data_IF_273123416273
#
_entry.id   IF_273123416273
#
_cell.length_a   1.000
_cell.length_b   1.000
_cell.length_c   1.000
_cell.angle_alpha   90.00
_cell.angle_beta   90.00
_cell.angle_gamma   90.00
#
_symmetry.space_group_name_H-M   'P 1'
#
loop_
_entity.id
_entity.type
_entity.pdbx_description
1 polymer ?
#
# COMPACT_ATOMS: atom_id res chain seq x y z
N UNK A 1 12.87 -29.35 -7.72
CA UNK A 1 12.87 -28.51 -8.59
C UNK A 1 11.56 -27.75 -8.31
N UNK A 2 10.52 -27.28 -7.55
CA UNK A 2 9.88 -26.33 -7.42
C UNK A 2 9.81 -25.69 -5.86
N UNK A 3 11.17 -26.53 -4.90
CA UNK A 3 11.33 -26.13 -3.90
C UNK A 3 12.18 -24.41 -4.28
N UNK A 4 13.09 -24.84 -5.08
CA UNK A 4 14.33 -23.61 -5.33
C UNK A 4 13.97 -22.70 -5.65
N UNK A 5 12.47 -22.61 -6.35
CA UNK A 5 12.08 -20.78 -6.72
C UNK A 5 10.96 -20.80 -5.82
N UNK A 6 10.37 -21.60 -4.54
CA UNK A 6 9.75 -20.55 -3.66
C UNK A 6 10.52 -19.93 -2.37
N UNK A 7 11.90 -20.37 -2.64
CA UNK A 7 12.77 -20.03 -1.30
C UNK A 7 13.53 -18.14 -1.95
N UNK A 8 13.86 -18.67 -3.11
CA UNK A 8 13.86 -16.94 -4.33
C UNK A 8 13.31 -16.01 -4.15
N UNK A 9 11.63 -16.89 -4.26
CA UNK A 9 10.19 -15.64 -3.70
C UNK A 9 10.80 -14.89 -2.27
N UNK A 10 10.84 -16.10 -1.33
CA UNK A 10 10.71 -15.40 -0.10
C UNK A 10 11.73 -14.33 0.16
N UNK A 11 13.06 -14.53 -0.19
CA UNK A 11 13.93 -13.56 0.11
C UNK A 11 13.35 -11.90 -0.81
N UNK A 12 12.84 -11.94 -1.98
CA UNK A 12 12.39 -10.53 -1.97
C UNK A 12 11.58 -9.97 -1.55
N UNK A 13 11.17 -10.51 -0.13
CA UNK A 13 10.31 -10.00 0.67
C UNK A 13 10.74 -9.29 1.52
N UNK A 14 10.82 -8.59 2.58
CA UNK A 14 11.40 -7.89 3.39
C UNK A 14 11.85 -8.53 4.90
N UNK A 15 10.70 -9.60 4.77
CA UNK A 15 10.68 -10.16 6.16
C UNK A 15 11.48 -11.59 6.34
N UNK A 16 11.57 -11.90 4.88
CA UNK A 16 12.56 -12.96 5.00
C UNK A 16 13.94 -12.77 4.50
N UNK A 17 14.19 -11.31 4.07
CA UNK A 17 15.89 -10.69 4.00
C UNK A 17 16.81 -11.10 4.95
N UNK A 18 18.15 -11.40 4.09
CA UNK A 18 18.87 -11.99 5.30
C UNK A 18 19.11 -13.27 5.79
N UNK A 19 17.80 -14.07 5.99
CA UNK A 19 17.65 -15.20 6.48
C UNK A 19 18.67 -16.01 5.58
N UNK A 20 19.32 -17.25 6.48
CA UNK A 20 19.95 -18.11 5.97
C UNK A 20 19.06 -19.09 5.15
N UNK A 21 19.54 -20.15 4.01
CA UNK A 21 18.53 -21.01 3.22
C UNK A 21 17.99 -22.19 3.78
N UNK A 22 19.07 -22.53 5.04
CA UNK A 22 18.76 -23.76 6.38
C UNK A 22 17.48 -23.13 6.96
N UNK A 23 17.26 -22.15 7.00
CA UNK A 23 16.30 -21.48 7.58
C UNK A 23 14.93 -21.03 6.75
N UNK A 24 15.13 -21.04 5.96
CA UNK A 24 14.11 -20.98 4.85
C UNK A 24 13.45 -22.09 4.51
N UNK A 25 14.30 -23.29 4.42
CA UNK A 25 14.05 -24.65 4.14
C UNK A 25 13.17 -25.06 5.23
N UNK A 26 13.62 -24.56 6.74
CA UNK A 26 12.65 -25.26 7.54
C UNK A 26 11.32 -24.53 7.66
N UNK A 27 11.53 -23.26 7.55
CA UNK A 27 9.77 -22.31 7.17
C UNK A 27 8.97 -23.26 6.36
N UNK A 28 9.67 -23.34 5.41
CA UNK A 28 8.71 -24.03 4.02
C UNK A 28 8.47 -25.38 4.32
N UNK A 29 9.26 -26.19 5.28
CA UNK A 29 8.96 -27.79 5.95
C UNK A 29 8.14 -28.41 6.96
N UNK A 30 8.43 -26.83 7.78
CA UNK A 30 7.02 -27.04 9.11
C UNK A 30 5.93 -26.06 8.98
N UNK A 31 5.95 -24.66 8.08
CA UNK A 31 4.73 -23.86 7.76
C UNK A 31 3.32 -24.22 6.97
N UNK A 32 2.78 -24.39 7.15
CA UNK A 32 1.48 -24.06 6.39
C UNK A 32 0.99 -22.93 5.28
N UNK A 33 1.85 -22.96 4.55
CA UNK A 33 1.54 -22.07 2.97
C UNK A 33 0.59 -22.13 2.54
N UNK A 34 -0.45 -21.30 2.34
CA UNK A 34 -1.42 -21.04 1.30
C UNK A 34 -1.46 -20.60 -0.02
N UNK A 35 -1.47 -21.01 -1.09
CA UNK A 35 -0.99 -20.63 -2.36
C UNK A 35 -2.42 -20.19 -3.01
N UNK A 36 -2.57 -18.94 -3.35
CA UNK A 36 -3.58 -18.43 -4.05
C UNK A 36 -3.54 -17.87 -5.42
N UNK A 37 -4.43 -18.41 -6.31
CA UNK A 37 -4.62 -17.56 -7.76
C UNK A 37 -5.64 -16.76 -7.89
N UNK A 38 -5.38 -15.37 -8.61
CA UNK A 38 -6.44 -14.59 -8.91
C UNK A 38 -6.60 -14.35 -10.25
N UNK A 39 -8.50 -14.29 -10.97
CA UNK A 39 -8.23 -13.56 -11.85
C UNK A 39 -8.09 -11.93 -12.08
N UNK A 40 -7.67 -11.09 -13.18
CA UNK A 40 -8.03 -9.94 -13.11
C UNK A 40 -9.58 -9.43 -12.42
N UNK A 41 -9.97 -8.67 -11.59
CA UNK A 41 -10.92 -7.92 -11.05
C UNK A 41 -11.11 -9.00 -9.81
N UNK A 42 -10.65 -9.62 -9.23
CA UNK A 42 -10.98 -10.62 -8.50
C UNK A 42 -10.36 -10.17 -7.12
N UNK A 43 -11.27 -9.71 -6.19
CA UNK A 43 -10.95 -9.08 -4.52
C UNK A 43 -10.19 -10.06 -3.79
N UNK A 44 -8.41 -10.26 -3.38
CA UNK A 44 -7.77 -10.87 -2.85
C UNK A 44 -8.42 -10.53 -1.27
N UNK A 45 -8.21 -9.17 -0.84
CA UNK A 45 -8.85 -8.62 0.34
C UNK A 45 -9.54 -7.36 0.27
N UNK A 46 -10.58 -7.42 1.20
CA UNK A 46 -11.29 -6.48 0.80
C UNK A 46 -10.81 -5.28 2.48
N UNK A 47 -11.40 -3.89 2.23
CA UNK A 47 -11.20 -3.17 3.36
C UNK A 47 -12.36 -3.73 4.37
N UNK A 48 -12.05 -3.49 5.37
CA UNK A 48 -12.85 -4.29 6.71
C UNK A 48 -12.46 -6.05 7.01
N UNK A 49 -12.04 -6.34 6.30
CA UNK A 49 -12.01 -7.45 6.06
C UNK A 49 -10.95 -8.25 7.46
N UNK A 50 -11.00 -9.53 8.45
CA UNK A 50 -10.05 -9.43 9.23
C UNK A 50 -8.67 -10.13 8.63
N UNK A 51 -7.97 -9.08 8.97
CA UNK A 51 -6.41 -9.78 8.71
C UNK A 51 -5.90 -10.68 9.78
N UNK A 52 -5.87 -11.79 9.44
CA UNK A 52 -5.61 -13.20 10.11
C UNK A 52 -4.63 -14.14 10.03
N UNK A 53 -3.95 -13.25 8.51
CA UNK A 53 -2.78 -13.78 7.62
C UNK A 53 -2.04 -12.51 6.86
N UNK A 54 -0.39 -12.98 6.88
CA UNK A 54 0.08 -12.34 5.79
C UNK A 54 0.08 -12.51 4.34
N UNK A 55 -0.32 -11.71 3.62
CA UNK A 55 -0.34 -11.87 2.00
C UNK A 55 0.85 -11.46 1.39
N UNK A 56 1.55 -12.21 -0.09
CA UNK A 56 2.37 -11.76 -0.19
C UNK A 56 1.85 -11.94 -1.97
N UNK A 57 2.09 -10.97 -2.41
CA UNK A 57 1.66 -11.28 -4.28
C UNK A 57 3.08 -11.33 -4.58
N UNK A 58 3.01 -13.00 -4.92
CA UNK A 58 3.87 -13.29 -5.63
C UNK A 58 4.91 -13.01 -7.58
N UNK A 59 3.76 -12.59 -7.79
CA UNK A 59 3.60 -12.55 -9.70
C UNK A 59 2.03 -11.24 -9.38
N UNK A 60 2.52 -10.82 -10.25
CA UNK A 60 1.30 -9.99 -11.03
C UNK A 60 1.31 -8.72 -10.48
N UNK A 61 0.18 -7.83 -10.63
CA UNK A 61 -0.02 -6.56 -10.43
C UNK A 61 -1.50 -6.23 -9.65
N UNK A 62 -1.53 -5.63 -8.53
CA UNK A 62 -3.13 -5.57 -8.31
C UNK A 62 -3.65 -3.81 -8.07
N UNK A 63 -4.17 -3.32 -8.38
CA UNK A 63 -4.85 -1.89 -7.60
C UNK A 63 -5.32 -1.74 -6.18
N UNK A 64 -4.88 -1.07 -5.49
CA UNK A 64 -4.59 -1.05 -3.98
C UNK A 64 -6.13 0.08 -4.03
N UNK A 65 -7.31 -0.08 -3.57
CA UNK A 65 -7.60 1.15 -3.31
C UNK A 65 -8.02 1.23 -1.38
N UNK A 66 -8.25 2.44 -1.35
CA UNK A 66 -8.23 3.38 0.45
C UNK A 66 -9.03 4.27 0.00
N UNK A 67 -10.04 3.82 0.57
CA UNK A 67 -11.52 5.15 1.21
C UNK A 67 -11.17 5.84 2.15
N UNK A 68 -11.23 7.13 2.24
CA UNK A 68 -11.14 7.82 3.24
C UNK A 68 -12.25 7.61 4.34
N UNK A 69 -12.58 7.54 5.40
CA UNK A 69 -13.15 7.51 6.73
C UNK A 69 -14.67 7.68 6.49
N UNK A 70 -14.64 8.98 6.14
CA UNK A 70 -15.81 9.45 5.89
C UNK A 70 -16.13 9.06 4.78
N UNK A 71 -15.89 8.37 4.32
CA UNK A 71 -16.14 7.45 2.06
C UNK A 71 -16.38 8.80 1.43
N UNK A 72 -15.63 10.53 1.60
CA UNK A 72 -15.91 11.67 0.80
C UNK A 72 -14.66 11.04 -0.47
N UNK A 73 -13.34 10.52 -0.28
CA UNK A 73 -12.59 10.20 -1.20
C UNK A 73 -12.34 8.88 -1.32
N UNK A 74 -11.67 8.28 -2.68
CA UNK A 74 -11.32 7.00 -3.02
C UNK A 74 -9.69 7.19 -3.60
N UNK A 75 -9.02 6.76 -3.21
CA UNK A 75 -7.08 6.53 -3.75
C UNK A 75 -7.11 4.95 -4.52
N UNK A 76 -6.54 5.22 -5.33
CA UNK A 76 -6.52 4.11 -6.32
C UNK A 76 -5.01 4.17 -6.66
N UNK A 77 -4.29 3.23 -6.12
CA UNK A 77 -2.58 3.07 -6.55
C UNK A 77 -2.22 1.80 -7.10
N UNK A 78 -1.10 1.43 -8.04
CA UNK A 78 -1.22 -0.11 -8.45
C UNK A 78 0.26 -0.48 -7.89
N UNK A 79 0.22 -1.74 -7.18
CA UNK A 79 0.69 -2.06 -6.65
C UNK A 79 1.63 -3.26 -7.20
N UNK A 80 2.94 -3.49 -7.11
CA UNK A 80 4.15 -4.77 -8.20
C UNK A 80 4.33 -5.57 -7.53
N UNK A 81 4.15 -6.70 -7.88
CA UNK A 81 4.68 -7.50 -7.10
C UNK A 81 6.94 -7.89 -7.58
N UNK A 82 7.29 -8.24 -6.14
CA UNK A 82 7.20 -8.53 -4.64
C UNK A 82 6.32 -7.40 -3.87
N UNK A 83 5.16 -7.53 -3.96
CA UNK A 83 4.09 -6.70 -2.44
C UNK A 83 3.76 -7.69 -1.61
N UNK A 84 4.04 -6.85 -0.28
CA UNK A 84 3.47 -7.43 1.06
C UNK A 84 2.15 -6.23 1.42
N UNK A 85 0.74 -7.04 1.23
CA UNK A 85 -0.23 -6.58 1.93
C UNK A 85 -0.22 -6.41 3.18
N UNK A 86 -0.47 -4.86 3.79
CA UNK A 86 -0.62 -4.38 5.14
C UNK A 86 -0.34 -5.17 6.04
N UNK A 87 0.82 -5.58 6.40
CA UNK A 87 1.51 -6.34 7.65
C UNK A 87 1.64 -6.05 9.09
N UNK A 88 1.17 -4.72 8.95
CA UNK A 88 1.07 -4.40 10.44
C UNK A 88 -0.66 -4.31 10.89
N UNK A 89 -1.41 -4.59 10.01
CA UNK A 89 -3.06 -5.09 10.90
C UNK A 89 -3.04 -6.94 11.45
N UNK A 90 -1.78 -6.88 11.21
CA UNK A 90 -1.60 -8.87 11.49
C UNK A 90 -1.70 -8.76 13.04
N UNK A 91 -1.05 -8.23 13.77
CA UNK A 91 -1.04 -7.55 15.76
C UNK A 91 -1.87 -6.08 15.72
N UNK A 92 -2.19 -6.43 16.60
CA UNK A 92 -2.55 -4.79 17.27
C UNK A 92 -3.60 -4.80 17.83
N UNK A 93 -4.86 -3.91 17.65
CA UNK A 93 -5.82 -3.41 18.73
C UNK A 93 -6.92 -4.03 17.67
N UNK A 94 -6.63 -3.49 15.82
CA UNK A 94 -7.21 -3.52 14.52
C UNK A 94 -7.08 -4.07 13.86
N UNK A 95 -7.49 -5.49 13.84
CA UNK A 95 -6.63 -6.79 13.11
C UNK A 95 -8.18 -6.98 12.08
N UNK A 96 -7.93 -6.08 10.82
CA UNK A 96 -8.48 -5.66 9.53
C UNK A 96 -8.14 -5.04 8.89
N UNK A 97 -8.10 -5.05 7.08
CA UNK A 97 -7.77 -4.82 6.00
C UNK A 97 -8.56 -3.27 6.52
N UNK A 98 -7.47 -1.99 5.75
CA UNK A 98 -7.78 -0.86 5.89
C UNK A 98 -7.82 -0.35 4.49
N UNK A 99 -7.49 -1.66 3.54
CA UNK A 99 -7.56 -1.30 1.55
C UNK A 99 -8.05 -2.13 1.08
N UNK A 100 -8.80 -2.02 -0.09
CA UNK A 100 -8.86 -3.07 -1.11
C UNK A 100 -7.93 -3.15 -1.96
N UNK A 101 -7.48 -4.65 -1.84
CA UNK A 101 -6.57 -5.14 -2.70
C UNK A 101 -7.22 -6.18 -3.63
N UNK A 102 -7.00 -5.44 -5.16
CA UNK A 102 -7.96 -6.16 -6.44
C UNK A 102 -7.11 -6.65 -7.63
N UNK A 103 -7.21 -7.86 -7.94
CA UNK A 103 -5.88 -8.00 -9.22
C UNK A 103 -6.39 -7.27 -10.19
N UNK A 104 -5.06 -6.49 -10.88
CA UNK A 104 -5.17 -5.87 -11.95
C UNK A 104 -4.72 -6.84 -13.05
N UNK A 105 -3.78 -8.03 -12.84
CA UNK A 105 -3.52 -9.02 -14.15
C UNK A 105 -3.70 -10.12 -13.59
N UNK A 106 -3.37 -11.56 -13.73
CA UNK A 106 -3.42 -12.97 -13.13
C UNK A 106 -2.40 -12.25 -12.44
N UNK A 107 -3.17 -12.57 -10.94
CA UNK A 107 -2.12 -12.17 -9.46
C UNK A 107 -1.49 -13.67 -9.21
N UNK A 108 -0.78 -14.15 -7.97
CA UNK A 108 -0.12 -15.29 -7.78
C UNK A 108 -0.20 -15.35 -6.16
N UNK A 109 -0.55 -15.50 -4.92
CA UNK A 109 -0.65 -14.52 -3.81
C UNK A 109 0.02 -15.97 -3.05
N UNK A 110 0.80 -15.77 -2.16
CA UNK A 110 1.23 -16.45 -0.73
C UNK A 110 0.91 -16.08 0.44
N UNK A 111 0.03 -16.67 1.18
CA UNK A 111 -0.50 -16.77 2.59
C UNK A 111 0.30 -17.25 3.65
N UNK A 112 0.51 -16.47 4.98
CA UNK A 112 0.82 -17.41 6.14
C UNK A 112 0.40 -16.82 7.24
N UNK A 113 -0.54 -18.06 7.94
CA UNK A 113 -1.57 -17.78 8.82
C UNK A 113 -1.48 -16.79 9.95
N UNK A 114 -2.11 -16.48 10.79
CA UNK A 114 -1.40 -15.22 11.77
C UNK A 114 -0.91 -16.49 13.01
N UNK A 115 -1.16 -17.66 13.31
CA UNK A 115 -0.56 -18.34 14.26
C UNK A 115 0.72 -19.05 13.63
N UNK A 116 0.70 -18.78 12.37
CA UNK A 116 2.14 -19.35 11.90
C UNK A 116 3.14 -18.17 11.75
N UNK A 117 2.99 -16.74 11.53
CA UNK A 117 3.59 -15.98 11.29
C UNK A 117 4.16 -15.90 12.87
N UNK A 118 3.07 -16.05 14.00
CA UNK A 118 3.96 -16.07 15.47
C UNK A 118 5.17 -17.39 15.70
N UNK A 119 4.81 -18.48 14.98
CA UNK A 119 5.70 -19.90 15.49
C UNK A 119 6.81 -19.07 14.83
N UNK A 120 7.03 -18.39 13.37
CA UNK A 120 8.32 -17.94 12.67
C UNK A 120 8.81 -17.20 13.68
N UNK A 121 7.96 -16.02 14.18
CA UNK A 121 8.67 -15.08 14.71
C UNK A 121 9.26 -15.32 16.20
N UNK A 122 9.07 -16.36 16.88
CA UNK A 122 9.58 -17.29 17.97
C UNK A 122 10.60 -17.71 17.63
N UNK A 123 10.91 -18.38 16.39
CA UNK A 123 11.78 -19.49 16.03
C UNK A 123 13.21 -18.87 15.30
N UNK A 124 12.60 -17.29 14.64
CA UNK A 124 13.56 -17.31 13.71
C UNK A 124 13.96 -15.49 14.04
N UNK A 125 15.00 -15.15 14.64
CA UNK A 125 15.27 -13.95 15.41
C UNK A 125 15.35 -13.22 14.02
N UNK A 126 15.83 -13.42 12.84
CA UNK A 126 16.00 -12.37 11.77
C UNK A 126 14.87 -11.79 11.26
N UNK A 127 13.91 -12.81 10.91
CA UNK A 127 12.71 -12.78 10.72
C UNK A 127 11.57 -11.58 11.77
N UNK A 128 12.05 -11.98 13.15
CA UNK A 128 11.49 -11.49 14.14
C UNK A 128 12.14 -9.55 14.69
N UNK A 129 13.23 -9.31 13.88
CA UNK A 129 13.87 -8.28 13.29
C UNK A 129 13.45 -7.41 12.41
N UNK A 130 13.25 -8.17 11.25
CA UNK A 130 13.08 -7.56 10.21
C UNK A 130 11.27 -7.42 10.32
N UNK A 131 10.70 -7.79 11.17
CA UNK A 131 8.80 -7.48 11.21
C UNK A 131 9.50 -6.32 12.38
N UNK A 132 9.86 -6.42 13.20
CA UNK A 132 10.15 -4.68 14.11
C UNK A 132 10.57 -3.29 12.91
N UNK A 133 11.35 -4.07 12.38
CA UNK A 133 11.96 -3.13 11.83
C UNK A 133 10.79 -2.39 10.86
N UNK A 134 10.39 -3.55 10.14
CA UNK A 134 8.97 -3.03 9.09
C UNK A 134 8.04 -1.87 9.60
N UNK A 135 7.59 -2.43 10.87
CA UNK A 135 6.53 -1.86 11.86
C UNK A 135 7.11 -0.40 12.34
N UNK A 136 8.31 -0.53 12.47
CA UNK A 136 9.17 1.13 12.48
C UNK A 136 8.96 1.69 11.86
N UNK A 137 9.58 1.27 10.70
CA UNK A 137 10.04 2.29 9.32
C UNK A 137 8.32 2.68 9.25
N UNK A 138 7.09 1.83 8.76
CA UNK A 138 5.89 2.45 8.62
C UNK A 138 5.67 3.53 9.59
N UNK A 139 5.97 3.05 10.98
CA UNK A 139 5.53 4.19 11.80
C UNK A 139 6.19 5.44 12.04
N UNK A 140 7.44 5.11 11.76
CA UNK A 140 8.44 7.06 11.62
C UNK A 140 7.80 7.31 10.35
N UNK A 141 7.73 6.56 9.25
CA UNK A 141 6.98 7.63 7.84
C UNK A 141 5.66 8.10 8.71
N UNK A 142 4.33 7.56 9.62
CA UNK A 142 3.60 8.58 9.74
C UNK A 142 4.03 9.71 10.31
N UNK A 143 4.23 9.20 11.59
CA UNK A 143 5.14 10.52 12.07
C UNK A 143 5.56 11.71 11.14
N UNK A 144 6.77 11.74 11.04
CA UNK A 144 6.94 12.47 9.60
C UNK A 144 5.86 12.92 8.96
N UNK A 145 4.64 12.55 8.19
CA UNK A 145 3.71 12.90 7.78
C UNK A 145 3.27 13.91 8.43
N UNK A 146 2.57 13.58 9.62
CA UNK A 146 1.57 14.54 10.54
C UNK A 146 2.86 15.49 10.98
N UNK A 147 4.06 15.44 11.19
CA UNK A 147 4.66 16.91 11.58
C UNK A 147 5.18 17.59 10.91
N UNK A 148 4.64 17.54 9.09
CA UNK A 148 5.22 18.36 8.51
C UNK A 148 4.50 20.07 8.63
N UNK A 149 5.24 21.17 7.80
CA UNK A 149 5.09 22.28 8.34
C UNK A 149 3.60 22.52 7.47
N UNK A 150 2.66 23.20 7.54
CA UNK A 150 1.74 23.92 7.10
C UNK A 150 2.29 24.52 5.69
N UNK A 151 2.00 24.19 4.70
CA UNK A 151 2.38 24.72 3.41
C UNK A 151 2.08 26.27 2.99
N UNK A 152 2.79 27.05 2.55
CA UNK A 152 2.46 29.11 2.51
C UNK A 152 1.46 28.63 0.96
N UNK A 153 1.48 28.03 0.27
CA UNK A 153 1.14 28.48 -0.77
C UNK A 153 -0.46 26.97 -1.25
N UNK A 154 -1.43 27.48 -2.04
CA UNK A 154 -2.78 25.95 -2.29
C UNK A 154 -1.94 25.17 -3.16
N UNK A 155 -1.38 25.56 -4.00
CA UNK A 155 -0.55 24.68 -5.00
C UNK A 155 0.05 23.58 -3.62
N UNK A 156 1.04 23.74 -3.13
CA UNK A 156 1.52 23.34 -2.11
C UNK A 156 1.34 22.42 -1.38
N UNK A 157 -0.28 22.47 -0.47
CA UNK A 157 -1.04 22.03 -0.06
C UNK A 157 -1.94 21.30 -0.43
N UNK A 158 -2.24 21.34 -1.81
CA UNK A 158 -2.85 20.32 -3.34
C UNK A 158 -1.92 19.05 -3.03
N UNK A 159 -0.89 19.80 -3.52
CA UNK A 159 0.37 18.21 -3.96
C UNK A 159 0.67 17.49 -2.52
N UNK A 160 0.78 18.22 -1.58
CA UNK A 160 1.06 17.63 0.21
C UNK A 160 -0.29 16.14 0.49
N UNK A 161 -1.75 17.24 0.11
CA UNK A 161 -2.66 16.38 0.16
C UNK A 161 -2.54 14.85 -0.34
N UNK A 162 -2.33 15.14 -1.86
CA UNK A 162 -2.13 13.54 -2.78
C UNK A 162 -1.21 12.91 -2.06
N UNK A 163 0.14 13.64 -1.51
CA UNK A 163 1.13 12.62 -1.43
C UNK A 163 1.06 12.40 0.24
N UNK A 164 0.63 12.61 0.96
CA UNK A 164 -0.24 12.52 2.74
C UNK A 164 -1.46 11.17 2.34
N UNK A 165 -1.60 11.20 1.44
CA UNK A 165 -3.06 9.98 1.36
C UNK A 165 -2.47 8.68 -0.01
N UNK A 166 -1.58 8.86 -0.32
CA UNK A 166 -0.93 7.87 -1.09
C UNK A 166 -0.07 7.06 -0.68
N UNK A 167 0.13 5.33 -0.69
CA UNK A 167 0.66 4.44 0.12
C UNK A 167 2.40 4.43 -0.41
N UNK A 168 2.41 4.98 -1.67
CA UNK A 168 3.80 4.79 -2.51
C UNK A 168 3.68 6.36 -2.66
N UNK A 169 5.49 6.89 -2.55
CA UNK A 169 5.70 8.17 -3.09
C UNK A 169 5.81 8.55 -4.83
N UNK A 170 5.73 7.53 -4.74
CA UNK A 170 6.00 7.51 -6.67
C UNK A 170 5.30 6.60 -7.99
N UNK A 171 4.75 6.59 -8.83
CA UNK A 171 4.12 6.06 -9.72
C UNK A 171 2.59 6.84 -10.17
N UNK A 172 2.11 6.07 -10.85
CA UNK A 172 0.55 6.52 -11.05
C UNK A 172 -0.53 6.33 -10.06
N UNK A 173 -0.83 7.49 -9.82
CA UNK A 173 -2.08 8.10 -9.07
C UNK A 173 -3.50 7.92 -9.39
N UNK A 174 -4.68 7.49 -9.02
CA UNK A 174 -5.87 8.04 -9.27
C UNK A 174 -7.35 8.14 -7.98
N UNK A 175 -7.33 9.39 -8.21
CA UNK A 175 -7.80 10.03 -7.44
C UNK A 175 -9.46 10.23 -7.61
N UNK A 176 -10.30 9.40 -7.04
CA UNK A 176 -12.11 9.52 -7.08
C UNK A 176 -12.21 10.78 -5.51
N UNK A 177 -12.19 12.18 -6.23
CA UNK A 177 -12.83 12.99 -5.52
C UNK A 177 -13.61 13.82 -6.10
N UNK A 178 -14.65 15.17 -5.30
CA UNK A 178 -15.49 15.79 -6.34
C UNK A 178 -14.73 16.96 -5.58
N UNK A 179 -14.52 18.16 -6.45
CA UNK A 179 -13.81 19.32 -6.47
C UNK A 179 -14.17 20.39 -5.22
N UNK A 180 -15.60 20.02 -4.24
CA UNK A 180 -15.86 20.56 -3.66
C UNK A 180 -15.27 19.76 -1.69
N UNK A 181 -14.98 18.57 -2.28
CA UNK A 181 -14.55 17.76 -0.81
C UNK A 181 -13.05 18.21 -1.07
N UNK A 182 -12.53 18.07 -2.07
CA UNK A 182 -10.88 18.68 -2.09
C UNK A 182 -11.04 19.92 -1.41
N UNK A 183 -11.86 20.80 -1.54
CA UNK A 183 -11.99 21.79 -1.17
C UNK A 183 -12.74 22.08 0.28
N UNK A 184 -13.19 21.55 1.15
CA UNK A 184 -13.26 21.34 1.95
C UNK A 184 -12.20 20.28 3.12
N UNK A 185 -11.26 19.53 2.51
CA UNK A 185 -10.14 18.95 2.77
C UNK A 185 -9.01 20.09 2.38
N UNK A 186 -8.68 20.93 1.87
CA UNK A 186 -7.98 22.02 2.08
C UNK A 186 -8.23 23.42 2.59
N UNK A 187 -9.78 22.99 3.35
CA UNK A 187 -9.86 24.35 3.81
C UNK A 187 -10.32 25.40 3.40
N UNK A 188 -10.25 25.70 1.69
CA UNK A 188 -10.66 26.79 1.13
C UNK A 188 -11.61 26.78 -0.10
N UNK A 189 -11.67 28.01 -0.59
CA UNK A 189 -13.27 27.84 -1.55
C UNK A 189 -12.75 26.77 -3.00
N UNK A 190 -14.25 26.26 -3.35
CA UNK A 190 -13.88 25.30 -4.91
C UNK A 190 -13.46 26.03 -6.01
N UNK A 191 -13.65 27.49 -6.02
CA UNK A 191 -12.84 28.50 -7.11
C UNK A 191 -11.73 28.08 -7.03
N UNK A 192 -10.77 28.43 -5.97
CA UNK A 192 -9.48 28.32 -5.89
C UNK A 192 -8.75 27.03 -5.93
N UNK A 193 -9.04 25.87 -5.53
CA UNK A 193 -8.92 24.58 -5.67
C UNK A 193 -8.83 23.99 -7.17
N UNK A 194 -10.37 24.26 -7.87
CA UNK A 194 -9.99 24.57 -9.41
C UNK A 194 -9.13 25.23 -10.22
N UNK A 195 -9.07 26.62 -10.08
CA UNK A 195 -7.64 26.96 -10.80
C UNK A 195 -6.40 26.50 -10.27
N UNK A 196 -6.07 26.05 -9.37
CA UNK A 196 -4.92 25.24 -8.81
C UNK A 196 -4.57 24.20 -9.83
N UNK A 197 -5.63 23.17 -9.76
CA UNK A 197 -5.73 21.98 -10.22
C UNK A 197 -5.68 22.19 -12.14
N UNK A 198 -6.46 22.87 -12.10
CA UNK A 198 -6.22 23.71 -13.64
C UNK A 198 -4.63 24.00 -14.19
N UNK A 199 -4.11 25.01 -13.42
CA UNK A 199 -3.09 25.03 -13.39
C UNK A 199 -1.50 23.99 -13.69
N UNK A 200 -1.80 23.08 -12.65
CA UNK A 200 -1.37 21.64 -12.47
C UNK A 200 -1.72 20.80 -13.59
N UNK A 201 -2.90 20.94 -14.59
CA UNK A 201 -2.87 20.59 -15.78
C UNK A 201 -2.14 20.89 -16.93
N UNK A 202 -2.37 22.30 -16.89
CA UNK A 202 -2.09 22.82 -17.97
C UNK A 202 -0.30 22.75 -18.29
N UNK A 203 0.52 22.63 -17.23
CA UNK A 203 1.95 21.97 -16.93
C UNK A 203 2.08 20.37 -17.01
N UNK A 204 1.33 19.65 -17.15
CA UNK A 204 0.81 18.14 -17.34
C UNK A 204 1.52 17.38 -16.64
N UNK A 205 1.06 17.65 -15.44
CA UNK A 205 1.47 17.17 -14.13
C UNK A 205 0.42 16.50 -13.56
N UNK A 206 -1.00 16.19 -14.14
CA UNK A 206 -2.26 15.98 -14.10
C UNK A 206 -2.97 15.91 -15.06
N UNK A 207 -4.13 15.32 -14.70
CA UNK A 207 -5.45 15.14 -15.73
C UNK A 207 -6.67 15.15 -15.02
N UNK A 208 -7.31 16.06 -15.13
CA UNK A 208 -9.04 15.88 -14.68
C UNK A 208 -9.84 15.26 -14.94
N UNK A 209 -11.16 14.69 -14.79
CA UNK A 209 -12.17 14.31 -15.04
C UNK A 209 -13.12 14.39 -14.19
N UNK A 210 -14.84 14.32 -14.69
CA UNK A 210 -15.77 14.35 -13.43
C UNK A 210 -15.49 14.05 -12.36
N UNK A 211 -14.97 14.14 -11.38
CA UNK A 211 -14.96 13.89 -9.83
C UNK A 211 -13.75 12.95 -9.96
N UNK A 212 -13.14 13.07 -10.90
CA UNK A 212 -11.61 12.56 -10.84
C UNK A 212 -10.31 12.96 -10.79
N UNK A 213 -9.39 12.84 -10.03
CA UNK A 213 -7.89 13.40 -10.85
C UNK A 213 -7.13 12.49 -10.79
N UNK A 214 -5.95 12.28 -11.87
CA UNK A 214 -5.23 11.60 -12.57
C UNK A 214 -3.63 11.91 -12.48
N UNK A 215 -3.02 11.81 -11.73
CA UNK A 215 -1.65 11.88 -11.69
C UNK A 215 -1.25 11.00 -12.10
N UNK A 216 -0.12 11.10 -12.97
CA UNK A 216 0.37 9.99 -13.91
C UNK A 216 2.03 9.57 -12.96
N UNK A 217 2.47 10.49 -12.62
CA UNK A 217 3.54 10.25 -11.99
C UNK A 217 3.70 11.20 -10.57
N UNK A 218 3.47 11.04 -9.04
CA UNK A 218 3.18 11.34 -8.12
C UNK A 218 4.47 12.08 -8.01
N UNK A 219 5.55 11.37 -8.25
CA UNK A 219 6.99 12.30 -7.93
C UNK A 219 7.26 13.20 -9.01
N UNK A 220 6.93 13.48 -10.13
CA UNK A 220 6.73 14.81 -11.01
C UNK A 220 6.12 16.06 -10.06
N UNK A 221 5.17 15.98 -9.12
CA UNK A 221 4.75 16.91 -8.36
C UNK A 221 5.21 17.28 -6.93
N UNK A 222 6.52 16.58 -6.90
CA UNK A 222 7.01 16.54 -5.52
C UNK A 222 8.40 17.08 -5.57
N UNK A 223 8.64 17.46 -7.14
CA UNK A 223 9.86 18.40 -7.67
C UNK A 223 10.24 19.64 -7.62
#
# INVERSE_FOLDING_TARGET
>A
MADFHLYDKLLQFTLFQGMSKGDLELIVAHTRLGFHKYAPGETNAADGDACNRLLFLTDGHIHIHTTSSNHAFTVTEVGHSPEMFQAESIFGLSQRFTHTYQALTPCSVLSISKDEVYRIFETFTIFRINLVNLLSTRLQKQHTRTWRKTSPTLRQQTINFFESHCLYPAGEKHLKIKMQQLADELGTKRLYVSQTLNTLQDEGLLTLSRGAIHIQALERLLM
#
